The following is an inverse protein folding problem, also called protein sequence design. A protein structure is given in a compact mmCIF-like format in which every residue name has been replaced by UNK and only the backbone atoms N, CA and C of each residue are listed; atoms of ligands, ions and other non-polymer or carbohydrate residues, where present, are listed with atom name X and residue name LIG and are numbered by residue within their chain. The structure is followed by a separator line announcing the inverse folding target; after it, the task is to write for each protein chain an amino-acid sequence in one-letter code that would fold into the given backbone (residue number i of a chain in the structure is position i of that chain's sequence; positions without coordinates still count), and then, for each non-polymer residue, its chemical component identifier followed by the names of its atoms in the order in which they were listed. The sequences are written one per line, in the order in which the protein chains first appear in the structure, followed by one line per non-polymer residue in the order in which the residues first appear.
data_IF_650711248313
#
_entry.id   IF_650711248313
#
_cell.length_a   1.000
_cell.length_b   1.000
_cell.length_c   1.000
_cell.angle_alpha   90.00
_cell.angle_beta   90.00
_cell.angle_gamma   90.00
#
_symmetry.space_group_name_H-M   'P 1'
#
loop_
_entity.id
_entity.type
_entity.pdbx_description
1 polymer ?
#
# COMPACT_ATOMS: atom_id res chain seq x y z
N UNK A 1 -32.13 -19.13 1.60
CA UNK A 1 -31.36 -19.81 1.61
C UNK A 1 -30.39 -19.44 0.48
N UNK A 2 -29.07 -18.78 1.22
CA UNK A 2 -27.88 -18.78 0.09
C UNK A 2 -26.77 -19.71 0.57
N UNK A 3 -26.53 -20.28 -0.59
CA UNK A 3 -26.05 -21.83 -0.86
C UNK A 3 -24.48 -20.93 -0.27
N UNK A 4 -24.09 -21.64 0.56
CA UNK A 4 -21.96 -21.07 0.86
C UNK A 4 -21.66 -21.84 -0.45
N UNK A 5 -21.11 -21.25 -0.94
CA UNK A 5 -20.41 -21.90 -1.96
C UNK A 5 -18.64 -21.69 -1.76
N UNK A 6 -18.42 -23.54 -1.62
CA UNK A 6 -17.04 -23.18 -2.55
C UNK A 6 -15.65 -22.95 -1.04
N UNK A 7 -15.60 -23.71 -0.12
CA UNK A 7 -14.38 -24.25 0.16
C UNK A 7 -13.33 -24.37 -0.97
N UNK A 8 -12.30 -23.64 -1.39
CA UNK A 8 -11.28 -23.71 -2.02
C UNK A 8 -10.34 -23.36 -0.66
N UNK A 9 -9.40 -24.43 -0.18
CA UNK A 9 -7.98 -24.30 0.65
C UNK A 9 -7.28 -22.63 0.83
N UNK A 10 -8.64 -21.98 0.98
CA UNK A 10 -7.63 -20.50 1.13
C UNK A 10 -7.98 -20.44 2.72
N UNK A 11 -6.71 -20.95 3.11
CA UNK A 11 -5.93 -20.14 4.47
C UNK A 11 -6.18 -19.41 4.59
N UNK A 12 -6.94 -18.56 6.13
CA UNK A 12 -8.21 -17.38 5.67
C UNK A 12 -7.31 -16.13 5.99
N UNK A 13 -6.70 -16.05 4.86
CA UNK A 13 -6.02 -14.99 4.03
C UNK A 13 -6.10 -13.20 5.01
N UNK A 14 -7.33 -12.74 5.25
CA UNK A 14 -6.94 -11.68 5.78
C UNK A 14 -7.22 -11.83 7.64
N UNK A 15 -7.08 -12.96 8.21
CA UNK A 15 -6.66 -13.14 9.28
C UNK A 15 -5.23 -13.56 9.59
N UNK A 16 -4.83 -14.12 8.61
CA UNK A 16 -3.18 -14.18 8.75
C UNK A 16 -2.30 -12.87 8.53
N UNK A 17 -2.68 -12.21 7.88
CA UNK A 17 -2.73 -10.74 7.05
C UNK A 17 -2.81 -9.64 8.74
N UNK A 18 -3.94 -9.58 9.35
CA UNK A 18 -4.33 -9.02 10.08
C UNK A 18 -3.09 -9.19 11.36
N UNK A 19 -2.75 -10.61 11.89
CA UNK A 19 -1.56 -11.06 12.80
C UNK A 19 -0.40 -10.65 12.07
N UNK A 20 -0.34 -10.85 10.97
CA UNK A 20 1.23 -10.11 10.25
C UNK A 20 1.25 -8.81 10.63
N UNK A 21 0.62 -8.16 10.60
CA UNK A 21 0.41 -6.81 10.28
C UNK A 21 0.99 -5.86 11.86
N UNK A 22 -0.10 -6.67 13.02
CA UNK A 22 -0.22 -6.50 13.83
C UNK A 22 1.00 -6.67 14.86
N UNK A 23 1.83 -7.64 14.47
CA UNK A 23 3.46 -8.28 14.99
C UNK A 23 3.98 -7.18 14.46
N UNK A 24 4.46 -7.24 13.04
CA UNK A 24 4.95 -6.17 12.31
C UNK A 24 5.08 -4.25 13.26
N UNK A 25 3.89 -4.11 13.70
CA UNK A 25 3.62 -3.06 14.37
C UNK A 25 4.10 -2.63 15.57
N UNK A 26 4.16 -3.96 15.93
CA UNK A 26 4.89 -4.24 17.68
C UNK A 26 4.11 -4.33 18.44
N UNK A 27 2.57 -4.58 18.19
CA UNK A 27 1.64 -4.14 18.85
C UNK A 27 0.89 -5.65 19.88
N UNK A 28 0.33 -5.48 20.73
CA UNK A 28 -0.30 -6.67 21.26
C UNK A 28 -1.89 -6.74 20.55
N UNK A 29 -2.36 -8.15 20.92
CA UNK A 29 -3.53 -8.27 20.96
C UNK A 29 -4.63 -7.05 21.67
N UNK A 30 -4.48 -7.10 22.65
CA UNK A 30 -4.73 -5.90 23.76
C UNK A 30 -4.95 -4.41 22.87
N UNK A 31 -3.68 -4.34 22.57
CA UNK A 31 -3.55 -2.75 22.32
C UNK A 31 -4.39 -2.25 20.91
N UNK A 32 -4.35 -3.51 19.80
CA UNK A 32 -5.31 -3.29 18.68
C UNK A 32 -6.36 -3.49 18.98
N UNK A 33 -7.18 -4.58 20.13
CA UNK A 33 -8.38 -4.07 20.71
C UNK A 33 -8.59 -3.15 20.96
N UNK A 34 -7.95 -2.28 21.50
CA UNK A 34 -8.29 -0.89 21.94
C UNK A 34 -8.44 0.55 20.97
N UNK A 35 -7.38 0.19 20.14
CA UNK A 35 -7.45 1.11 18.72
C UNK A 35 -8.92 0.18 18.35
N UNK A 36 -9.32 -0.40 18.13
CA UNK A 36 -10.25 -1.34 17.10
C UNK A 36 -11.96 -0.66 18.20
N UNK A 37 -11.52 -0.47 19.13
CA UNK A 37 -12.79 -0.60 20.12
C UNK A 37 -13.63 -1.15 20.39
N UNK A 38 -12.84 -3.01 20.16
CA UNK A 38 -13.30 -4.16 20.55
C UNK A 38 -12.75 -4.73 21.77
N UNK A 39 -13.63 -6.17 21.94
CA UNK A 39 -12.66 -7.29 22.76
C UNK A 39 -11.32 -7.76 21.87
N UNK A 40 -10.06 -7.84 23.05
CA UNK A 40 -9.08 -8.98 22.51
C UNK A 40 -9.32 -10.23 22.87
N UNK A 41 -10.94 -11.07 23.16
CA UNK A 41 -11.06 -12.24 22.23
C UNK A 41 -11.45 -11.83 21.18
N UNK A 42 -12.43 -10.50 20.30
CA UNK A 42 -12.61 -10.69 19.45
C UNK A 42 -11.64 -10.38 17.99
N UNK A 43 -10.26 -9.52 18.85
CA UNK A 43 -9.25 -9.83 17.76
C UNK A 43 -8.22 -11.20 18.12
N UNK A 44 -8.40 -12.24 18.91
CA UNK A 44 -8.09 -13.59 18.36
C UNK A 44 -9.06 -14.40 18.02
N UNK A 45 -10.60 -13.55 17.77
CA UNK A 45 -11.17 -14.23 16.44
C UNK A 45 -11.19 -13.90 15.17
N UNK A 46 -10.67 -12.98 14.76
CA UNK A 46 -10.26 -12.39 13.88
C UNK A 46 -8.44 -13.42 13.28
N UNK A 47 -7.70 -13.21 14.23
CA UNK A 47 -6.37 -13.75 14.29
C UNK A 47 -6.68 -15.14 13.88
N UNK A 48 -7.20 -16.21 14.09
CA UNK A 48 -7.74 -17.63 13.76
C UNK A 48 -8.98 -17.91 12.91
N UNK A 49 -9.30 -16.69 12.57
CA UNK A 49 -10.13 -16.94 11.28
C UNK A 49 -12.09 -17.37 11.88
N UNK A 50 -12.03 -17.40 12.73
CA UNK A 50 -13.46 -17.79 13.48
C UNK A 50 -14.08 -16.59 13.56
N UNK A 51 -13.70 -15.19 12.87
CA UNK A 51 -14.83 -14.31 12.57
C UNK A 51 -14.38 -13.25 11.81
N UNK A 52 -15.29 -12.36 11.00
CA UNK A 52 -14.41 -11.38 10.22
C UNK A 52 -14.42 -9.67 10.74
N UNK A 53 -13.64 -9.08 10.93
CA UNK A 53 -13.57 -7.68 11.27
C UNK A 53 -14.91 -6.95 10.42
N UNK A 54 -15.72 -6.21 10.76
CA UNK A 54 -16.47 -5.32 10.25
C UNK A 54 -16.36 -3.65 9.52
N UNK A 55 -16.47 -3.27 8.37
CA UNK A 55 -15.87 -1.97 7.88
C UNK A 55 -14.95 -0.98 8.64
N UNK A 56 -15.58 -1.08 9.81
CA UNK A 56 -15.21 0.38 11.14
C UNK A 56 -13.48 -0.56 11.10
N UNK A 57 -13.72 -1.71 11.71
CA UNK A 57 -12.46 -2.31 11.97
C UNK A 57 -11.45 -2.78 11.27
N UNK A 58 -11.88 -2.78 9.89
CA UNK A 58 -10.62 -2.85 9.15
C UNK A 58 -10.33 -1.43 8.86
N UNK A 59 -11.02 -0.54 8.79
CA UNK A 59 -10.42 1.23 8.73
C UNK A 59 -9.69 1.36 9.62
N UNK A 60 -10.05 1.22 10.63
CA UNK A 60 -9.08 1.33 11.83
C UNK A 60 -7.72 0.52 12.42
N UNK A 61 -8.37 -0.65 11.59
CA UNK A 61 -6.96 -1.30 11.37
C UNK A 61 -5.78 -1.06 10.75
N UNK A 62 -6.28 -0.51 9.45
CA UNK A 62 -5.50 -0.02 8.42
C UNK A 62 -4.67 1.31 8.54
N UNK A 63 -5.22 2.36 9.34
CA UNK A 63 -4.46 3.41 10.01
C UNK A 63 -3.94 3.22 11.19
N UNK A 64 -4.27 1.92 12.21
CA UNK A 64 -2.81 1.47 12.73
C UNK A 64 -1.98 1.13 12.36
N UNK A 65 -2.02 0.75 11.20
CA UNK A 65 -0.95 -0.71 10.64
C UNK A 65 -0.13 0.94 9.63
N UNK A 66 -0.93 1.38 9.10
CA UNK A 66 -0.13 2.52 8.47
C UNK A 66 -0.13 2.05 6.60
N UNK A 67 -1.12 1.72 6.42
CA UNK A 67 -1.07 0.49 5.13
C UNK A 67 -2.33 0.80 4.40
N UNK A 68 -2.98 0.63 2.88
CA UNK A 68 -3.64 1.06 2.59
C UNK A 68 -4.90 -0.22 3.33
N UNK A 69 -6.25 -0.01 3.10
CA UNK A 69 -6.86 -1.31 3.52
C UNK A 69 -7.00 -2.11 2.07
N UNK A 70 -7.19 -1.80 1.40
CA UNK A 70 -7.04 -2.74 -0.06
C UNK A 70 -5.97 -3.63 -0.16
N UNK A 71 -4.25 -3.49 0.82
CA UNK A 71 -3.74 -3.92 0.79
C UNK A 71 -3.42 -4.70 1.94
N UNK A 72 -4.27 -4.92 3.38
CA UNK A 72 -4.55 -5.22 3.93
C UNK A 72 -5.05 -6.18 3.57
N UNK A 73 -6.03 -6.04 2.65
CA UNK A 73 -7.56 -7.15 2.42
C UNK A 73 -6.22 -8.55 1.52
N UNK A 74 -5.33 -7.91 0.56
CA UNK A 74 -5.04 -8.92 -0.72
C UNK A 74 -3.93 -9.12 -0.34
N UNK A 75 -3.22 -9.04 1.02
CA UNK A 75 -1.82 -9.09 1.16
C UNK A 75 -1.56 -10.94 0.95
N UNK A 76 -0.88 -10.97 -0.71
CA UNK A 76 -0.49 -12.54 -1.07
C UNK A 76 0.93 -13.20 -0.40
N UNK A 77 1.10 -14.30 0.28
CA UNK A 77 1.77 -14.94 0.44
C UNK A 77 3.19 -15.30 -0.07
N UNK A 78 3.17 -14.56 -1.31
CA UNK A 78 4.37 -14.11 -2.42
C UNK A 78 4.80 -12.80 -2.49
N UNK A 79 4.23 -12.09 -1.49
CA UNK A 79 5.04 -10.42 -1.40
C UNK A 79 5.52 -10.67 0.16
N UNK A 80 5.78 -12.03 0.71
CA UNK A 80 6.34 -12.34 2.04
C UNK A 80 7.58 -10.95 2.08
N UNK A 81 8.36 -11.49 1.21
CA UNK A 81 10.01 -10.60 1.47
C UNK A 81 10.16 -9.36 0.83
N UNK A 82 8.78 -8.60 0.19
CA UNK A 82 8.97 -7.13 0.27
C UNK A 82 7.59 -6.49 1.46
N UNK A 83 8.56 -5.44 2.20
CA UNK A 83 7.60 -4.68 3.00
C UNK A 83 6.20 -4.07 2.40
N UNK A 84 5.46 -3.96 3.15
CA UNK A 84 4.03 -3.62 2.70
C UNK A 84 4.34 -1.73 2.20
N UNK A 85 3.85 -0.89 1.11
CA UNK A 85 3.73 -0.14 1.27
C UNK A 85 3.60 0.89 2.19
N UNK A 86 3.78 2.27 2.88
CA UNK A 86 3.21 2.76 3.19
C UNK A 86 1.78 3.45 2.75
N UNK A 87 0.91 3.81 3.50
CA UNK A 87 0.06 4.17 2.90
C UNK A 87 0.10 5.65 1.62
N UNK A 88 -0.93 5.53 0.62
CA UNK A 88 -0.43 6.62 -0.45
C UNK A 88 0.52 6.03 -1.53
N UNK A 89 1.85 5.14 -0.80
CA UNK A 89 3.11 4.62 -1.53
C UNK A 89 2.76 3.30 -2.32
N UNK A 90 2.75 3.03 -3.43
CA UNK A 90 2.16 1.59 -4.43
C UNK A 90 3.70 0.98 -4.72
N UNK A 91 3.37 -0.26 -4.66
CA UNK A 91 3.95 -1.66 -5.06
C UNK A 91 3.78 -2.21 -6.13
N UNK A 92 4.11 -1.65 -7.32
CA UNK A 92 3.07 -2.35 -8.64
C UNK A 92 4.19 -3.86 -8.74
N UNK A 93 4.71 -4.56 -7.79
CA UNK A 93 5.85 -5.58 -8.44
C UNK A 93 7.10 -5.38 -8.93
N UNK A 94 7.70 -6.62 -8.93
CA UNK A 94 8.89 -6.75 -10.10
C UNK A 94 8.61 -6.35 -11.65
N UNK A 95 9.51 -6.10 -12.64
CA UNK A 95 9.20 -6.32 -13.79
C UNK A 95 10.40 -6.69 -14.61
N UNK A 96 10.56 -6.94 -15.92
CA UNK A 96 11.59 -7.19 -16.33
C UNK A 96 12.58 -6.71 -17.49
N UNK A 97 13.58 -6.23 -17.49
CA UNK A 97 13.67 -5.04 -18.91
C UNK A 97 14.48 -6.28 -19.93
N UNK A 98 13.16 -5.65 -20.62
CA UNK A 98 13.38 -6.63 -22.13
C UNK A 98 14.29 -6.53 -22.84
N UNK A 99 14.11 -6.69 -24.10
CA UNK A 99 15.20 -6.51 -25.15
C UNK A 99 15.44 -5.15 -25.53
N UNK A 100 16.99 -4.73 -25.64
CA UNK A 100 17.51 -3.13 -25.58
C UNK A 100 16.59 -2.08 -24.69
N UNK A 101 16.97 -3.13 -23.38
CA UNK A 101 16.67 -2.23 -22.00
C UNK A 101 15.24 -1.52 -21.66
N UNK A 102 14.29 -1.91 -22.91
CA UNK A 102 13.08 -1.40 -22.72
C UNK A 102 12.30 -2.26 -21.29
N UNK A 103 11.99 -1.09 -20.27
CA UNK A 103 11.51 -1.18 -19.31
C UNK A 103 9.88 -1.46 -19.34
N UNK A 104 8.68 -2.23 -19.11
CA UNK A 104 7.80 -2.00 -19.63
C UNK A 104 6.76 -1.56 -18.04
N UNK A 105 5.98 -0.71 -18.04
CA UNK A 105 5.23 0.06 -17.00
C UNK A 105 4.04 -0.60 -16.53
N UNK A 106 3.60 -1.63 -15.76
CA UNK A 106 2.53 -2.46 -15.44
C UNK A 106 1.50 -1.73 -15.48
N UNK A 107 0.43 -1.81 -16.15
CA UNK A 107 -0.96 -1.33 -16.22
C UNK A 107 -1.60 -0.72 -15.20
N UNK A 108 -1.44 -1.09 -13.79
CA UNK A 108 -1.88 -0.58 -12.08
C UNK A 108 -1.12 0.52 -12.42
N UNK A 109 0.14 0.55 -12.61
CA UNK A 109 1.25 1.62 -12.36
C UNK A 109 0.49 2.99 -13.48
N UNK A 110 0.07 2.90 -14.30
CA UNK A 110 -0.36 3.12 -15.47
C UNK A 110 -1.33 4.29 -15.30
N UNK A 111 -2.50 3.38 -15.12
CA UNK A 111 -3.61 4.01 -14.16
C UNK A 111 -3.70 4.73 -12.93
N UNK A 112 -2.90 4.35 -12.18
CA UNK A 112 -2.54 5.12 -10.64
C UNK A 112 -2.26 6.48 -10.90
N UNK A 113 -0.99 6.48 -11.96
CA UNK A 113 -0.45 7.52 -12.29
C UNK A 113 -0.63 8.91 -13.58
N UNK A 114 -1.92 8.04 -14.28
CA UNK A 114 -2.57 8.74 -15.41
C UNK A 114 -1.46 8.63 -16.47
N UNK A 115 -0.88 7.73 -16.61
CA UNK A 115 0.39 7.46 -17.70
C UNK A 115 -0.27 6.92 -19.21
N UNK A 116 -0.10 7.87 -19.64
CA UNK A 116 -0.53 7.95 -21.19
C UNK A 116 0.42 7.69 -22.23
N UNK A 117 -0.47 6.99 -23.33
CA UNK A 117 0.68 7.25 -24.84
C UNK A 117 1.01 8.57 -25.50
N UNK A 118 1.86 9.38 -25.81
CA UNK A 118 2.36 10.47 -25.67
C UNK A 118 2.57 11.34 -24.56
N UNK A 119 2.46 11.11 -23.08
CA UNK A 119 3.13 11.53 -22.02
C UNK A 119 4.78 11.45 -21.62
N UNK A 120 5.31 12.80 -21.71
CA UNK A 120 6.71 12.62 -21.33
C UNK A 120 6.57 12.48 -19.87
N UNK A 121 7.43 11.47 -19.72
CA UNK A 121 8.54 11.16 -18.67
C UNK A 121 10.03 11.22 -18.75
N UNK A 122 9.83 12.44 -17.19
CA UNK A 122 11.60 12.18 -16.91
C UNK A 122 12.02 11.23 -16.09
N UNK A 123 13.31 10.54 -16.13
CA UNK A 123 14.07 9.94 -15.63
C UNK A 123 15.32 10.69 -15.30
N UNK A 124 15.30 10.49 -13.63
CA UNK A 124 16.10 10.83 -12.52
C UNK A 124 17.04 9.88 -11.93
N UNK A 125 18.22 9.68 -12.08
CA UNK A 125 19.18 9.00 -11.43
C UNK A 125 19.90 9.03 -10.36
N UNK A 126 19.87 8.66 -8.97
CA UNK A 126 20.83 8.63 -8.02
C UNK A 126 21.64 7.14 -7.58
N UNK A 127 22.80 7.60 -8.11
CA UNK A 127 23.84 6.06 -8.04
C UNK A 127 23.75 5.36 -6.47
N UNK A 128 23.20 5.65 -5.47
CA UNK A 128 22.93 5.26 -4.31
C UNK A 128 21.69 4.85 -4.21
N UNK A 129 20.40 5.67 -4.51
CA UNK A 129 19.09 5.33 -4.34
C UNK A 129 18.16 4.55 -5.67
N UNK A 130 19.07 4.45 -6.81
CA UNK A 130 18.58 4.17 -7.75
C UNK A 130 17.83 5.12 -8.82
N UNK A 131 16.86 4.80 -9.69
CA UNK A 131 15.71 5.67 -10.60
C UNK A 131 14.54 5.82 -10.50
N UNK A 132 14.14 7.08 -10.85
CA UNK A 132 12.78 7.43 -10.34
C UNK A 132 12.45 7.89 -11.94
N UNK A 133 11.07 7.95 -11.83
CA UNK A 133 10.46 8.46 -12.95
C UNK A 133 9.05 8.85 -12.42
N UNK A 134 9.31 10.21 -13.09
CA UNK A 134 8.35 11.69 -12.81
C UNK A 134 8.08 12.18 -14.06
N UNK A 135 6.72 12.53 -13.66
CA UNK A 135 5.65 12.77 -15.17
C UNK A 135 6.35 14.39 -15.28
N UNK A 136 6.44 15.11 -16.58
CA UNK A 136 7.55 16.31 -16.65
C UNK A 136 6.81 17.40 -16.57
N UNK A 137 5.31 16.94 -17.13
CA UNK A 137 4.23 18.57 -16.03
C UNK A 137 4.12 18.46 -14.51
N UNK A 138 4.02 17.87 -13.55
CA UNK A 138 3.90 17.56 -12.73
C UNK A 138 5.28 17.88 -11.86
N UNK A 139 6.48 17.89 -12.52
CA UNK A 139 7.44 18.39 -11.94
C UNK A 139 7.85 19.80 -12.09
N UNK A 140 6.88 20.34 -13.00
CA UNK A 140 7.29 21.66 -13.26
C UNK A 140 6.29 22.35 -12.61
N UNK A 141 4.77 21.90 -12.50
CA UNK A 141 4.27 22.49 -11.42
C UNK A 141 4.85 22.40 -9.85
N UNK A 142 5.72 21.07 -9.56
CA UNK A 142 6.17 21.34 -8.25
C UNK A 142 7.77 22.67 -8.33
N UNK A 143 8.16 22.13 -9.09
CA UNK A 143 9.14 23.54 -9.06
C UNK A 143 8.59 25.00 -9.12
N UNK A 144 7.68 25.28 -9.89
CA UNK A 144 6.89 26.47 -9.27
C UNK A 144 6.04 26.47 -8.22
N UNK A 145 5.22 25.95 -7.86
CA UNK A 145 5.15 25.50 -6.53
C UNK A 145 6.24 25.87 -5.26
N UNK A 146 7.28 25.35 -5.66
CA UNK A 146 8.62 25.70 -4.89
C UNK A 146 9.62 27.19 -4.52
N UNK A 147 9.55 27.79 -5.85
CA UNK A 147 10.33 28.98 -6.24
C UNK A 147 9.14 29.72 -5.24
N UNK A 148 7.90 29.77 -5.49
CA UNK A 148 6.54 30.72 -5.12
C UNK A 148 6.86 30.75 -3.61
N UNK A 149 7.25 29.39 -2.87
CA UNK A 149 7.33 29.46 -1.26
C UNK A 149 8.49 30.19 -0.98
N UNK A 150 9.84 29.70 -1.85
CA UNK A 150 10.92 30.77 -1.67
C UNK A 150 10.76 31.87 -1.18
N UNK A 151 10.20 32.22 -2.39
CA UNK A 151 10.11 34.02 -2.49
C UNK A 151 9.36 34.35 -1.60
N UNK A 152 8.40 33.91 -1.34
CA UNK A 152 7.82 34.60 0.06
C UNK A 152 8.45 34.51 1.32
N UNK A 153 9.06 33.71 1.72
CA UNK A 153 9.96 34.08 3.20
C UNK A 153 10.98 34.51 2.98
N UNK A 154 11.49 35.65 1.98
CA UNK A 154 12.08 36.62 1.94
C UNK A 154 11.43 38.05 2.13
N UNK A 155 10.13 37.98 2.55
CA UNK A 155 9.62 39.34 2.85
C UNK A 155 8.60 39.42 4.06
N UNK A 156 9.15 38.45 5.06
CA UNK A 156 8.17 38.80 6.37
C UNK A 156 10.12 38.65 7.15
#
# INVERSE_FOLDING_TARGET
MYENTRGDGRKNMLADNIQLLRKRAGMSQEQLAELTETSRQTVSKWESGESIPDVIACDRMAEAFGVALEDMLHYEEKNKSLPLPPKGKHMFGTVIVGARGQIVLPKKAREVFQIKAGDTIMVLGDEAQGIALVKADDMIDFVQQALKMANQKDKN
#
